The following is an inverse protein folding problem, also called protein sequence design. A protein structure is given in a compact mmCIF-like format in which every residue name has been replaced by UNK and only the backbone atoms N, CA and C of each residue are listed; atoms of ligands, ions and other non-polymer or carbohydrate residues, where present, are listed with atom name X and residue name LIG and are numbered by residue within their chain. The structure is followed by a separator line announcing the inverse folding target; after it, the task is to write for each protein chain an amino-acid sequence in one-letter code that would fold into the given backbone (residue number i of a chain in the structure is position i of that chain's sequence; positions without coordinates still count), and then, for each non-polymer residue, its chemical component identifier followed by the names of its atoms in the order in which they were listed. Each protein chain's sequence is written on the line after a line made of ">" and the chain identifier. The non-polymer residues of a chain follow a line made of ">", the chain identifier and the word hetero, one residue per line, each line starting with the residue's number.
data_IF_680211597162
#
_entry.id   IF_680211597162
#
_cell.length_a   1.000
_cell.length_b   1.000
_cell.length_c   1.000
_cell.angle_alpha   90.00
_cell.angle_beta   90.00
_cell.angle_gamma   90.00
#
_symmetry.space_group_name_H-M   'P 1'
#
loop_
_entity.id
_entity.type
_entity.pdbx_description
1 polymer ?
#
# COMPACT_ATOMS: atom_id res chain seq x y z
N UNK A 1 -23.00 21.08 -11.31
CA UNK A 1 -22.12 21.49 -11.76
C UNK A 1 -20.77 20.67 -10.52
N UNK A 2 -21.36 21.05 -9.26
CA UNK A 2 -20.19 20.98 -8.19
C UNK A 2 -20.18 19.49 -8.05
N UNK A 3 -21.65 18.53 -8.09
CA UNK A 3 -21.85 16.95 -8.01
C UNK A 3 -20.66 16.32 -9.18
N UNK A 4 -21.11 16.91 -10.28
CA UNK A 4 -20.07 16.08 -10.78
C UNK A 4 -18.30 16.25 -11.12
N UNK A 5 -17.85 17.41 -10.44
CA UNK A 5 -16.52 17.50 -10.31
C UNK A 5 -16.35 16.42 -8.63
N UNK A 6 -17.17 16.35 -8.05
CA UNK A 6 -16.83 15.93 -6.78
C UNK A 6 -16.87 14.33 -7.09
N UNK A 7 -17.83 13.91 -8.36
CA UNK A 7 -17.70 12.86 -8.66
C UNK A 7 -16.13 12.16 -9.44
N UNK A 8 -15.85 12.79 -9.91
CA UNK A 8 -14.42 12.75 -10.88
C UNK A 8 -13.37 13.04 -9.73
N UNK A 9 -13.27 13.50 -9.05
CA UNK A 9 -12.21 13.39 -8.06
C UNK A 9 -12.01 12.11 -7.43
N UNK A 10 -13.35 11.50 -7.09
CA UNK A 10 -13.62 10.69 -6.24
C UNK A 10 -13.27 9.16 -6.93
N UNK A 11 -13.21 9.26 -8.75
CA UNK A 11 -13.11 8.24 -9.52
C UNK A 11 -11.64 8.32 -9.85
N UNK A 12 -10.91 9.70 -9.65
CA UNK A 12 -9.23 10.00 -9.83
C UNK A 12 -8.30 9.13 -8.65
N UNK A 13 -9.02 9.55 -7.19
CA UNK A 13 -8.52 8.24 -5.96
C UNK A 13 -8.53 6.94 -6.05
N UNK A 14 -10.02 6.41 -6.96
CA UNK A 14 -10.15 5.59 -6.86
C UNK A 14 -9.04 4.44 -7.61
N UNK A 15 -8.60 5.15 -9.01
CA UNK A 15 -7.81 5.03 -9.78
C UNK A 15 -6.54 5.14 -9.18
N UNK A 16 -5.82 6.25 -8.75
CA UNK A 16 -4.73 6.74 -7.92
C UNK A 16 -4.31 5.15 -7.28
N UNK A 17 -5.13 5.02 -6.32
CA UNK A 17 -5.30 3.92 -5.18
C UNK A 17 -4.41 2.88 -6.07
N UNK A 18 -5.67 2.56 -6.90
CA UNK A 18 -5.82 0.75 -7.73
C UNK A 18 -4.49 0.83 -8.33
N UNK A 19 -3.57 2.11 -8.84
CA UNK A 19 -2.51 1.93 -9.77
C UNK A 19 -1.37 1.73 -8.91
N UNK A 20 -1.40 2.72 -7.66
CA UNK A 20 -0.59 2.57 -6.61
C UNK A 20 -0.15 0.73 -6.11
N UNK A 21 -1.42 0.22 -5.62
CA UNK A 21 -1.36 -1.39 -5.26
C UNK A 21 -1.17 -2.20 -6.56
N UNK A 22 -1.65 -1.68 -7.67
CA UNK A 22 -0.85 -2.68 -8.91
C UNK A 22 0.80 -2.42 -9.24
N UNK A 23 1.24 -1.05 -9.34
CA UNK A 23 2.37 -1.28 -9.17
C UNK A 23 3.21 -1.64 -7.72
N UNK A 24 2.69 -1.82 -6.70
CA UNK A 24 3.52 -2.51 -5.89
C UNK A 24 3.63 -3.87 -5.88
N UNK A 25 2.08 -4.40 -6.30
CA UNK A 25 1.91 -5.85 -6.43
C UNK A 25 2.90 -6.27 -7.17
N UNK A 26 3.58 -6.13 -8.37
CA UNK A 26 4.76 -6.46 -9.20
C UNK A 26 5.99 -6.02 -8.46
N UNK A 27 6.27 -5.40 -7.26
CA UNK A 27 7.53 -5.42 -6.66
C UNK A 27 7.19 -5.88 -5.34
N UNK A 28 6.23 -6.16 -5.04
CA UNK A 28 6.27 -7.30 -3.45
C UNK A 28 5.72 -8.66 -3.27
N UNK A 29 5.25 -8.38 -4.81
CA UNK A 29 4.44 -9.79 -4.80
C UNK A 29 2.65 -9.52 -4.09
N UNK A 30 1.59 -10.29 -5.23
CA UNK A 30 0.13 -9.92 -5.40
C UNK A 30 -0.40 -9.73 -3.88
N UNK A 31 -0.31 -10.61 -3.27
CA UNK A 31 -1.03 -11.11 -2.16
C UNK A 31 -0.46 -10.44 -0.79
N UNK A 32 0.73 -10.51 -0.59
CA UNK A 32 1.10 -9.28 0.62
C UNK A 32 0.87 -7.81 0.54
N UNK A 33 0.80 -7.24 -1.03
CA UNK A 33 0.25 -5.99 -1.59
C UNK A 33 -1.36 -5.65 -0.83
N UNK A 34 -1.78 -6.66 -1.66
CA UNK A 34 -3.43 -6.73 -1.30
C UNK A 34 -3.85 -6.30 0.25
N UNK A 35 -2.98 -7.64 0.92
CA UNK A 35 -3.18 -7.83 2.53
C UNK A 35 -2.67 -6.79 3.27
N UNK A 36 -1.46 -5.78 2.81
CA UNK A 36 -1.66 -4.89 3.17
C UNK A 36 -2.34 -3.31 3.03
N UNK A 37 -2.90 -3.54 1.62
CA UNK A 37 -3.72 -2.53 1.63
C UNK A 37 -5.09 -2.69 2.29
N UNK A 38 -5.39 -3.51 2.37
CA UNK A 38 -6.74 -4.11 3.12
C UNK A 38 -6.42 -3.70 4.92
N UNK A 39 -5.45 -3.35 5.16
CA UNK A 39 -5.13 -3.04 6.55
C UNK A 39 -5.26 -2.09 6.67
N UNK A 40 -5.63 -0.44 5.50
CA UNK A 40 -5.96 0.74 5.59
C UNK A 40 -7.07 0.91 5.38
N UNK A 41 -7.24 1.24 7.24
CA UNK A 41 -9.05 1.90 7.34
C UNK A 41 -9.44 2.43 6.62
N UNK A 42 -10.69 2.24 6.10
CA UNK A 42 -11.76 3.41 4.99
C UNK A 42 -11.10 2.86 3.26
N UNK A 43 -10.31 2.44 3.26
CA UNK A 43 -9.84 1.83 1.88
C UNK A 43 -10.92 0.24 1.47
N UNK A 44 -11.80 0.44 0.43
CA UNK A 44 -12.64 -0.98 0.28
C UNK A 44 -12.25 -1.47 -1.21
N UNK A 45 -11.42 -2.54 -1.12
CA UNK A 45 -11.09 -3.37 -2.04
C UNK A 45 -12.01 -4.71 -3.15
N UNK A 46 -11.87 -4.82 -4.28
CA UNK A 46 -12.09 -6.24 -4.27
C UNK A 46 -11.46 -7.55 -4.02
N UNK A 47 -11.60 -9.14 -4.75
CA UNK A 47 -10.60 -10.02 -4.81
C UNK A 47 -9.80 -9.70 -5.26
N UNK A 48 -9.40 -9.10 -6.55
CA UNK A 48 -8.45 -8.37 -7.39
C UNK A 48 -7.68 -6.98 -7.20
N UNK A 49 -7.83 -6.80 -5.80
CA UNK A 49 -7.19 -5.61 -5.33
C UNK A 49 -7.06 -4.03 -5.71
N UNK A 50 -8.78 -3.86 -6.48
CA UNK A 50 -8.95 -3.13 -6.76
C UNK A 50 -9.68 -2.09 -5.91
N UNK A 51 -9.51 -0.93 -6.11
CA UNK A 51 -10.47 -0.37 -4.89
C UNK A 51 -11.40 0.21 -5.92
N UNK A 52 -12.71 -0.38 -5.20
CA UNK A 52 -14.08 0.01 -5.31
C UNK A 52 -14.88 1.45 -4.78
N UNK A 53 -14.28 1.36 -3.48
CA UNK A 53 -14.94 2.42 -2.53
C UNK A 53 -13.93 3.24 -1.59
N UNK A 54 -14.03 4.29 -1.07
CA UNK A 54 -13.50 4.94 -0.22
C UNK A 54 -13.94 5.41 1.45
N UNK A 55 -13.77 5.44 2.30
CA UNK A 55 -14.94 5.79 3.54
C UNK A 55 -13.71 6.47 4.10
N UNK A 56 -14.08 8.20 4.11
CA UNK A 56 -13.93 9.49 4.96
C UNK A 56 -12.78 9.96 3.41
N UNK A 57 -11.94 10.41 4.42
CA UNK A 57 -11.12 11.26 3.62
C UNK A 57 -10.25 10.86 2.59
N UNK A 58 -9.75 11.05 1.29
CA UNK A 58 -8.93 10.20 0.64
C UNK A 58 -7.93 10.48 0.42
N UNK A 59 -7.52 11.79 1.00
CA UNK A 59 -6.23 12.47 0.68
C UNK A 59 -5.69 11.51 1.99
N UNK A 60 -5.99 11.33 3.32
CA UNK A 60 -5.74 10.18 4.11
C UNK A 60 -5.66 9.63 4.12
N UNK A 61 -6.16 8.73 3.31
CA UNK A 61 -6.41 7.41 3.60
C UNK A 61 -5.12 6.92 2.50
N UNK A 62 -4.86 8.13 0.76
CA UNK A 62 -3.59 7.71 0.15
C UNK A 62 -2.45 7.71 0.63
N UNK A 63 -2.42 8.71 1.80
CA UNK A 63 -1.20 8.80 2.66
C UNK A 63 -0.93 7.74 3.84
N UNK A 64 -1.98 7.33 4.02
CA UNK A 64 -1.74 5.67 5.04
C UNK A 64 -1.56 4.72 3.85
N UNK A 65 -2.11 4.85 3.02
CA UNK A 65 -1.66 3.55 2.39
C UNK A 65 0.01 3.75 2.14
N UNK A 66 0.03 4.66 1.28
CA UNK A 66 2.05 5.00 0.98
C UNK A 66 3.11 4.76 2.32
N UNK A 67 2.35 5.19 3.41
CA UNK A 67 3.01 4.88 4.69
C UNK A 67 3.05 3.37 5.08
N UNK A 68 2.09 2.93 5.02
CA UNK A 68 2.06 1.02 5.00
C UNK A 68 2.88 0.42 4.20
N UNK A 69 2.91 0.90 2.99
CA UNK A 69 4.32 0.08 2.03
C UNK A 69 5.20 0.79 2.94
N UNK A 70 6.06 1.84 2.27
CA UNK A 70 7.08 2.32 2.85
C UNK A 70 7.71 1.29 4.26
N UNK A 71 6.55 1.43 5.11
CA UNK A 71 6.99 0.42 6.80
C UNK A 71 6.96 -1.03 6.00
N UNK A 72 6.50 -1.59 5.09
CA UNK A 72 6.46 -2.72 4.51
C UNK A 72 8.06 -3.30 3.89
N UNK A 73 8.65 -1.78 3.22
CA UNK A 73 9.30 -2.30 2.68
C UNK A 73 10.96 -2.00 3.27
N UNK A 74 11.03 -1.24 3.95
CA UNK A 74 11.84 -0.96 5.57
C UNK A 74 11.91 -2.04 5.99
N UNK A 75 11.26 -3.04 6.68
CA UNK A 75 11.12 -4.01 7.07
C UNK A 75 11.58 -5.22 6.49
N UNK A 76 11.48 -5.58 5.47
CA UNK A 76 11.73 -6.58 4.28
C UNK A 76 13.41 -6.03 3.97
N UNK A 77 13.87 -4.82 3.83
CA UNK A 77 15.10 -4.77 3.51
C UNK A 77 15.87 -4.78 5.10
N UNK A 78 15.54 -4.84 6.58
CA UNK A 78 15.71 -5.03 8.03
C UNK A 78 15.93 -6.49 7.87
N UNK A 79 14.85 -7.42 7.63
CA UNK A 79 15.40 -8.70 7.78
C UNK A 79 15.97 -9.36 6.76
N UNK A 80 16.33 -8.87 5.48
CA UNK A 80 17.12 -9.52 4.82
C UNK A 80 18.63 -8.88 4.99
N UNK A 81 18.81 -8.20 6.00
CA UNK A 81 20.35 -7.18 6.25
C UNK A 81 20.74 -8.48 7.81
N UNK A 82 19.12 -8.44 8.38
CA UNK A 82 19.71 -9.89 9.50
C UNK A 82 19.77 -10.74 9.44
N UNK A 83 19.44 -11.67 7.83
CA UNK A 83 19.65 -12.83 7.50
C UNK A 83 21.44 -12.95 7.31
N UNK A 84 21.70 -12.03 6.67
CA UNK A 84 22.97 -11.72 6.23
C UNK A 84 24.21 -11.72 7.83
N UNK A 85 23.61 -10.51 8.60
CA UNK A 85 24.27 -10.80 9.61
C UNK A 85 24.57 -12.35 10.27
N UNK A 86 23.13 -13.17 10.61
CA UNK A 86 23.19 -14.28 10.90
C UNK A 86 24.14 -15.60 10.24
N UNK A 87 24.98 -15.02 9.13
CA UNK A 87 26.18 -15.82 8.37
C UNK A 87 27.25 -15.60 8.89
N UNK A 88 27.69 -14.01 9.96
CA UNK A 88 28.51 -13.79 10.32
C UNK A 88 28.42 -13.37 12.04
N UNK A 89 28.23 -14.93 12.46
CA UNK A 89 28.18 -14.16 13.74
C UNK A 89 29.11 -13.76 14.86
N UNK A 90 30.39 -13.34 14.08
CA UNK A 90 31.87 -12.94 15.09
C UNK A 90 31.52 -11.72 14.91
N UNK A 91 30.73 -10.71 13.95
CA UNK A 91 30.84 -9.45 13.89
C UNK A 91 29.46 -8.85 15.15
N UNK A 92 30.09 -7.99 15.68
CA UNK A 92 29.60 -7.03 16.38
C UNK A 92 29.28 -5.72 15.81
N UNK A 93 27.27 -5.40 15.81
CA UNK A 93 27.06 -4.00 14.74
C UNK A 93 26.12 -3.42 15.92
#
# INVERSE_FOLDING_TARGET
>A
MYNKLMEEIKKHYLSLLTEIIVKESVILGSDITIAKAQSVGGLVLDSSGNVINIKGDANQILHKLIDEYVDLIGNLAKDAIKEIFEKYPLIKI
#
